data_IF_193579413016
#
_entry.id   IF_193579413016
#
_cell.length_a   1.000
_cell.length_b   1.000
_cell.length_c   1.000
_cell.angle_alpha   90.00
_cell.angle_beta   90.00
_cell.angle_gamma   90.00
#
_symmetry.space_group_name_H-M   'P 1'
#
loop_
_entity.id
_entity.type
_entity.pdbx_description
1 polymer ?
#
# COMPACT_ATOMS: atom_id res chain seq x y z
N UNK A 1 7.25 9.55 -56.65
CA UNK A 1 7.27 10.50 -55.78
C UNK A 1 5.64 10.88 -55.21
N UNK A 2 4.24 10.87 -55.31
CA UNK A 2 3.24 10.86 -55.19
C UNK A 2 2.66 10.04 -54.10
N UNK A 3 3.25 9.09 -53.87
CA UNK A 3 3.13 8.13 -52.77
C UNK A 3 3.36 7.87 -51.65
N UNK A 4 4.91 8.42 -51.78
CA UNK A 4 5.48 8.59 -50.28
C UNK A 4 5.16 10.23 -49.33
N UNK A 5 4.63 11.18 -50.39
CA UNK A 5 3.99 12.27 -49.81
C UNK A 5 2.74 11.95 -49.44
N UNK A 6 2.26 10.70 -49.29
CA UNK A 6 0.61 10.59 -49.50
C UNK A 6 0.99 9.95 -48.10
N UNK A 7 2.00 8.99 -47.78
CA UNK A 7 2.43 8.46 -46.60
C UNK A 7 2.91 9.12 -45.39
N UNK A 8 3.57 9.89 -45.76
CA UNK A 8 4.11 11.53 -44.90
C UNK A 8 2.87 12.34 -44.41
N UNK A 9 1.86 12.57 -44.92
CA UNK A 9 1.20 13.54 -44.64
C UNK A 9 -0.15 12.35 -44.06
N UNK A 10 -0.50 11.09 -44.27
CA UNK A 10 -1.06 10.29 -42.86
C UNK A 10 -0.71 10.26 -41.77
N UNK A 11 1.06 9.82 -41.71
CA UNK A 11 1.51 10.09 -40.42
C UNK A 11 1.42 10.97 -39.51
N UNK A 12 0.94 12.18 -40.03
CA UNK A 12 0.89 13.43 -39.05
C UNK A 12 -1.17 13.70 -38.37
N UNK A 13 -1.66 12.76 -38.97
CA UNK A 13 -3.12 12.57 -38.24
C UNK A 13 -3.36 11.54 -36.99
N UNK A 14 -3.83 12.21 -36.70
CA UNK A 14 -4.63 11.25 -35.25
C UNK A 14 -3.26 11.34 -34.07
N UNK A 15 -2.40 12.06 -33.41
CA UNK A 15 -2.29 12.18 -31.80
C UNK A 15 -3.82 12.91 -31.22
N UNK A 16 -4.75 11.38 -31.06
CA UNK A 16 -5.92 11.69 -30.37
C UNK A 16 -5.07 12.46 -28.64
N UNK A 17 -5.80 13.25 -28.24
CA UNK A 17 -5.31 14.05 -27.29
C UNK A 17 -5.78 12.56 -25.86
N UNK A 18 -3.97 13.20 -24.90
CA UNK A 18 -4.45 11.70 -24.11
C UNK A 18 -5.04 11.58 -23.16
N UNK A 19 -6.26 13.20 -22.70
CA UNK A 19 -7.45 12.64 -21.99
C UNK A 19 -8.75 12.16 -22.70
N UNK A 20 -8.47 12.06 -24.08
CA UNK A 20 -9.56 10.98 -24.39
C UNK A 20 -8.80 9.49 -24.84
N UNK A 21 -7.50 8.86 -24.35
CA UNK A 21 -7.40 7.61 -24.76
C UNK A 21 -8.34 6.71 -23.99
N UNK A 22 -8.33 5.41 -24.82
CA UNK A 22 -8.97 4.33 -23.95
C UNK A 22 -8.39 4.19 -22.69
N UNK A 23 -7.70 3.93 -22.22
CA UNK A 23 -6.59 3.60 -20.84
C UNK A 23 -7.44 4.54 -19.98
N UNK A 24 -7.47 5.93 -20.35
CA UNK A 24 -7.96 7.03 -19.07
C UNK A 24 -9.65 6.65 -19.27
N UNK A 25 -10.52 6.65 -20.24
CA UNK A 25 -11.91 6.18 -20.40
C UNK A 25 -12.08 4.77 -19.32
N UNK A 26 -10.93 3.71 -19.40
CA UNK A 26 -11.05 2.69 -18.93
C UNK A 26 -11.00 2.22 -17.33
N UNK A 27 -10.34 3.52 -16.82
CA UNK A 27 -9.86 3.54 -15.19
C UNK A 27 -10.96 3.16 -14.36
N UNK A 28 -12.19 3.51 -14.07
CA UNK A 28 -13.35 3.31 -13.53
C UNK A 28 -13.67 1.77 -13.70
N UNK A 29 -13.27 1.06 -15.16
CA UNK A 29 -13.92 -0.19 -15.08
C UNK A 29 -12.50 -1.42 -14.63
N UNK A 30 -11.16 -0.53 -15.12
CA UNK A 30 -10.04 -1.37 -14.39
C UNK A 30 -10.11 -1.51 -13.09
N UNK A 31 -11.00 -0.15 -12.63
CA UNK A 31 -11.23 -0.54 -10.47
C UNK A 31 -11.92 -1.38 -10.41
N UNK A 32 -13.14 -1.01 -11.04
CA UNK A 32 -14.33 -2.15 -10.97
C UNK A 32 -13.88 -3.74 -11.00
N UNK A 33 -12.65 -4.24 -11.98
CA UNK A 33 -12.34 -5.59 -11.85
C UNK A 33 -11.47 -5.95 -10.98
N UNK A 34 -10.50 -4.74 -10.51
CA UNK A 34 -9.85 -4.97 -9.46
C UNK A 34 -10.70 -5.45 -8.10
N UNK A 35 -11.80 -4.61 -7.98
CA UNK A 35 -12.31 -5.20 -6.58
C UNK A 35 -12.98 -6.17 -7.21
N UNK A 36 -13.49 -6.63 -8.19
CA UNK A 36 -13.68 -8.10 -8.14
C UNK A 36 -13.27 -9.32 -8.20
N UNK A 37 -11.49 -8.75 -8.02
CA UNK A 37 -10.34 -9.56 -8.47
C UNK A 37 -10.63 -10.10 -6.65
N UNK A 38 -10.62 -8.49 -5.87
CA UNK A 38 -10.18 -8.70 -4.05
C UNK A 38 -10.90 -9.90 -3.77
N UNK A 39 -12.45 -9.45 -3.96
CA UNK A 39 -13.74 -10.56 -3.57
C UNK A 39 -13.56 -11.77 -4.07
N UNK A 40 -13.01 -12.33 -5.16
CA UNK A 40 -12.91 -13.84 -5.44
C UNK A 40 -11.61 -14.52 -5.38
N UNK A 41 -10.18 -13.69 -5.59
CA UNK A 41 -9.04 -14.11 -5.12
C UNK A 41 -8.50 -13.19 -4.30
N UNK A 42 -8.89 -13.41 -3.56
CA UNK A 42 -8.27 -12.56 -2.05
C UNK A 42 -6.90 -12.79 -1.95
N UNK A 43 -7.04 -13.94 -2.26
CA UNK A 43 -5.18 -14.61 -2.07
C UNK A 43 -3.94 -13.96 -3.15
N UNK A 44 -4.42 -14.33 -4.29
CA UNK A 44 -3.97 -13.74 -5.27
C UNK A 44 -3.55 -12.37 -5.28
N UNK A 45 -4.38 -11.50 -4.95
CA UNK A 45 -4.30 -10.74 -4.65
C UNK A 45 -3.42 -9.90 -3.91
N UNK A 46 -3.55 -10.51 -3.19
CA UNK A 46 -2.38 -10.25 -1.85
C UNK A 46 -0.73 -10.66 -2.38
N UNK A 47 -1.10 -11.57 -2.76
CA UNK A 47 0.61 -11.84 -3.31
C UNK A 47 1.30 -10.46 -4.54
N UNK A 48 0.06 -10.08 -5.21
CA UNK A 48 0.11 -8.92 -6.19
C UNK A 48 -0.24 -7.39 -5.63
N UNK A 49 -0.44 -7.23 -4.08
CA UNK A 49 -0.56 -6.36 -3.74
C UNK A 49 0.08 -4.67 -4.01
N UNK A 50 1.43 -4.85 -4.45
CA UNK A 50 1.92 -3.69 -4.73
C UNK A 50 1.72 -3.26 -6.24
N UNK A 51 2.02 -4.11 -6.96
CA UNK A 51 1.31 -3.56 -8.25
C UNK A 51 -0.09 -3.66 -8.28
N UNK A 52 -1.19 -4.15 -7.96
CA UNK A 52 -2.48 -4.01 -7.96
C UNK A 52 -2.81 -2.48 -6.94
N UNK A 53 -1.33 -2.33 -6.10
CA UNK A 53 -1.95 -0.90 -5.57
C UNK A 53 -1.04 0.04 -6.79
N UNK A 54 -0.47 0.03 -7.16
CA UNK A 54 0.36 1.10 -9.04
C UNK A 54 -0.44 1.27 -9.58
N UNK A 55 -1.42 0.28 -9.62
CA UNK A 55 -2.29 0.02 -11.28
C UNK A 55 -4.04 1.58 -10.15
N UNK A 56 -4.33 0.77 -9.24
CA UNK A 56 -5.39 1.54 -8.13
C UNK A 56 -4.89 2.82 -8.04
N UNK A 57 -4.25 3.41 -7.87
CA UNK A 57 -3.45 4.54 -7.78
C UNK A 57 -3.34 5.57 -8.65
N UNK A 58 -3.21 4.84 -9.82
CA UNK A 58 -2.84 5.03 -10.97
C UNK A 58 -4.64 5.30 -11.28
N UNK A 59 -5.18 5.16 -11.71
CA UNK A 59 -6.98 4.62 -12.17
C UNK A 59 -7.45 5.97 -11.19
N UNK A 60 -7.40 5.66 -9.80
CA UNK A 60 -7.86 6.59 -8.66
C UNK A 60 -7.32 8.30 -9.43
N UNK A 61 -8.79 9.16 -9.16
CA UNK A 61 -8.99 10.23 -9.41
C UNK A 61 -7.80 11.13 -7.87
N UNK A 62 -6.95 11.85 -8.28
CA UNK A 62 -6.14 12.42 -7.46
C UNK A 62 -6.92 13.31 -5.55
N UNK A 63 -8.00 14.13 -6.76
CA UNK A 63 -8.72 15.04 -5.77
C UNK A 63 -9.29 14.40 -5.16
N UNK A 64 -9.92 13.69 -5.92
CA UNK A 64 -10.79 12.61 -4.61
C UNK A 64 -10.09 11.69 -3.41
N UNK A 65 -9.15 10.94 -4.13
CA UNK A 65 -8.17 10.88 -2.83
C UNK A 65 -7.46 11.32 -1.95
N UNK A 66 -7.24 12.82 -2.07
CA UNK A 66 -6.44 13.97 -1.25
C UNK A 66 -7.43 14.14 -0.45
N UNK A 67 -8.99 14.84 -1.08
CA UNK A 67 -10.02 14.87 -0.27
C UNK A 67 -10.95 13.55 0.73
N UNK A 68 -10.94 12.74 0.69
CA UNK A 68 -11.63 11.36 1.08
C UNK A 68 -11.16 10.05 1.56
N UNK A 69 -9.41 10.75 0.84
CA UNK A 69 -8.93 9.34 1.65
C UNK A 69 -9.19 8.10 0.74
N UNK A 70 -8.25 7.06 1.17
CA UNK A 70 -8.20 5.56 0.41
C UNK A 70 -9.34 4.96 0.73
N UNK A 71 -10.32 4.68 2.04
CA UNK A 71 -11.39 4.43 2.75
C UNK A 71 -11.69 4.24 2.33
N UNK A 72 -12.43 6.07 1.48
CA UNK A 72 -13.83 6.20 0.98
C UNK A 72 -13.40 6.38 -0.97
N UNK A 73 -12.31 6.32 -1.21
CA UNK A 73 -12.62 6.02 -2.56
C UNK A 73 -12.42 4.77 -3.55
N UNK A 74 -11.57 3.77 -2.78
CA UNK A 74 -11.24 2.33 -2.50
C UNK A 74 -11.62 1.58 -2.12
N UNK A 75 -13.05 1.75 -0.63
CA UNK A 75 -12.86 0.52 0.16
C UNK A 75 -12.28 -0.90 0.12
N UNK A 76 -11.92 -1.65 -1.13
CA UNK A 76 -11.94 -2.61 -1.37
C UNK A 76 -10.06 -3.28 -0.90
N UNK A 77 -9.14 -2.44 -1.22
CA UNK A 77 -7.89 -2.46 -1.12
C UNK A 77 -7.48 -2.46 0.87
N UNK A 78 -8.32 -1.44 1.15
CA UNK A 78 -8.15 -1.57 2.52
C UNK A 78 -8.12 -2.63 3.53
N UNK A 79 -8.83 -4.20 2.56
CA UNK A 79 -9.38 -5.07 3.46
C UNK A 79 -8.15 -5.41 3.17
N UNK A 80 -7.12 -5.22 3.26
CA UNK A 80 -5.56 -5.68 3.62
C UNK A 80 -4.70 -5.50 4.66
N UNK A 81 -4.86 -6.04 5.69
CA UNK A 81 -4.10 -5.44 6.75
C UNK A 81 -2.38 -4.66 6.21
N UNK A 82 -1.89 -5.46 4.92
CA UNK A 82 -0.76 -4.70 4.53
C UNK A 82 -0.82 -3.57 4.07
N UNK A 83 -2.01 -2.89 3.96
CA UNK A 83 -2.29 -1.61 3.06
C UNK A 83 -2.68 -0.26 4.42
N UNK A 84 -2.30 0.59 4.40
CA UNK A 84 -2.47 1.65 5.40
C UNK A 84 -2.14 2.97 4.20
N UNK A 85 -3.26 3.94 4.98
CA UNK A 85 -3.34 5.23 4.39
C UNK A 85 -2.87 6.45 5.57
N UNK A 86 -1.98 7.62 5.67
CA UNK A 86 -2.54 8.21 6.65
C UNK A 86 -3.18 9.65 5.51
N UNK A 87 -3.97 9.80 5.88
CA UNK A 87 -5.03 11.48 5.34
C UNK A 87 -3.87 12.28 5.45
N UNK A 88 -3.56 12.90 6.45
CA UNK A 88 -2.48 13.92 6.83
C UNK A 88 -1.44 14.37 5.96
N UNK A 89 -0.58 13.20 5.74
CA UNK A 89 0.69 12.92 5.26
C UNK A 89 0.49 13.18 3.67
N UNK A 90 -1.14 12.12 3.18
CA UNK A 90 -0.93 11.66 2.02
C UNK A 90 -0.23 10.77 1.19
N UNK A 91 -0.27 9.70 2.38
CA UNK A 91 0.81 8.74 2.02
C UNK A 91 0.19 7.27 2.52
N UNK A 92 0.65 6.60 1.37
CA UNK A 92 -0.03 5.28 1.04
C UNK A 92 1.07 3.87 1.65
N UNK A 93 1.25 2.96 2.31
CA UNK A 93 1.87 2.18 3.04
C UNK A 93 1.68 0.57 2.27
N UNK A 94 2.62 0.19 1.45
CA UNK A 94 1.53 -1.23 1.16
C UNK A 94 2.82 -2.33 1.27
N UNK A 95 2.94 -3.51 2.70
CA UNK A 95 3.50 -3.96 3.07
C UNK A 95 3.31 -5.49 1.63
N UNK A 96 4.85 -5.91 1.00
CA UNK A 96 4.79 -6.86 0.26
C UNK A 96 5.20 -7.91 0.48
N UNK A 97 5.04 -9.41 -0.20
CA UNK A 97 5.35 -10.71 0.39
C UNK A 97 7.02 -10.88 0.29
N UNK A 98 7.72 -10.25 -0.58
CA UNK A 98 8.81 -10.41 -0.32
C UNK A 98 9.73 -9.74 0.80
N UNK A 99 8.69 -9.01 1.67
CA UNK A 99 9.79 -8.42 2.83
C UNK A 99 10.02 -6.90 2.87
N UNK A 100 9.32 -6.44 1.38
CA UNK A 100 9.64 -4.82 1.19
C UNK A 100 8.52 -4.11 1.80
N UNK A 101 8.33 -2.87 1.67
CA UNK A 101 7.30 -1.41 2.13
C UNK A 101 7.40 -0.84 0.80
N UNK A 102 6.18 -0.93 0.20
CA UNK A 102 6.18 0.13 -1.02
C UNK A 102 5.67 1.49 -0.05
N UNK A 103 6.05 2.72 -0.15
CA UNK A 103 5.51 3.65 0.26
C UNK A 103 5.27 4.92 -1.00
N UNK A 104 3.93 4.78 -1.12
CA UNK A 104 3.73 6.10 -1.56
C UNK A 104 3.56 7.09 -1.67
N UNK A 105 4.06 8.54 -2.03
CA UNK A 105 3.76 9.82 -1.72
C UNK A 105 3.01 10.64 -2.57
N UNK A 106 2.00 11.14 -2.20
CA UNK A 106 0.96 11.25 -3.34
C UNK A 106 1.66 12.81 -3.76
N UNK A 107 2.17 13.38 -2.84
CA UNK A 107 2.71 15.00 -3.22
C UNK A 107 3.73 14.88 -4.16
N UNK A 108 4.58 14.03 -4.18
CA UNK A 108 5.96 13.95 -5.25
C UNK A 108 5.45 12.94 -6.23
N UNK A 109 4.65 12.45 -6.09
CA UNK A 109 3.82 11.69 -6.89
C UNK A 109 5.01 10.39 -7.19
N UNK A 110 5.96 9.92 -6.28
CA UNK A 110 7.10 8.92 -6.01
C UNK A 110 6.74 7.63 -5.18
N UNK A 111 7.23 6.57 -5.59
CA UNK A 111 7.13 5.03 -5.17
C UNK A 111 8.44 5.11 -4.11
N UNK A 112 8.32 4.81 -2.91
CA UNK A 112 9.84 4.43 -2.24
C UNK A 112 9.69 3.07 -1.95
N UNK A 113 10.39 1.78 -2.76
CA UNK A 113 11.01 0.43 -1.98
C UNK A 113 11.59 0.60 -0.94
N UNK A 114 11.50 -0.27 0.66
CA UNK A 114 12.14 -0.43 1.52
C UNK A 114 12.61 -1.68 1.44
N UNK A 115 13.13 -2.24 2.16
CA UNK A 115 13.91 -3.63 2.86
C UNK A 115 13.44 -3.29 4.00
N UNK A 116 12.12 -3.69 4.27
CA UNK A 116 12.01 -3.56 5.93
C UNK A 116 11.40 -4.64 6.72
N UNK A 117 11.52 -5.77 5.78
CA UNK A 117 11.51 -7.34 6.83
C UNK A 117 12.42 -8.71 5.84
N UNK A 118 13.04 -9.44 6.54
CA UNK A 118 13.38 -10.67 5.75
C UNK A 118 12.42 -11.68 5.17
N UNK A 119 11.08 -11.30 5.46
CA UNK A 119 10.18 -12.53 5.28
C UNK A 119 8.62 -11.85 5.09
N UNK A 120 7.39 -12.34 4.59
CA UNK A 120 6.18 -11.23 4.74
C UNK A 120 6.04 -10.07 4.68
N UNK A 121 5.56 -9.21 4.79
CA UNK A 121 5.19 -7.87 5.35
C UNK A 121 3.37 -8.33 5.93
N UNK A 122 2.89 -8.77 6.92
CA UNK A 122 1.51 -9.00 7.28
C UNK A 122 0.70 -8.07 7.04
N UNK A 123 1.02 -6.89 8.16
CA UNK A 123 0.62 -5.58 8.50
C UNK A 123 1.24 -4.59 8.82
N UNK A 124 0.61 -3.48 8.16
CA UNK A 124 1.31 -2.27 8.47
C UNK A 124 0.13 -1.38 9.00
N UNK A 125 0.67 -0.33 9.60
CA UNK A 125 -0.34 0.83 10.16
C UNK A 125 0.25 2.27 10.55
N UNK A 126 -0.13 3.14 10.03
CA UNK A 126 0.52 4.50 10.56
C UNK A 126 -0.17 4.93 11.92
N UNK A 127 0.75 5.70 12.68
CA UNK A 127 -0.06 6.12 13.92
C UNK A 127 -0.86 7.16 13.63
N UNK A 128 -2.00 7.56 14.30
CA UNK A 128 -2.99 8.63 14.14
C UNK A 128 -2.13 9.86 13.69
N UNK A 129 -1.05 10.47 14.19
CA UNK A 129 -0.30 11.71 14.13
C UNK A 129 0.43 11.38 13.02
N UNK A 130 0.40 10.54 11.98
CA UNK A 130 1.56 10.12 10.50
C UNK A 130 2.92 9.96 10.98
N UNK A 131 3.43 10.17 12.50
CA UNK A 131 4.55 10.50 13.06
C UNK A 131 5.40 9.20 12.61
N UNK A 132 4.79 7.98 13.06
CA UNK A 132 5.41 6.38 12.66
C UNK A 132 4.61 6.11 11.93
N UNK A 133 5.15 4.91 11.19
CA UNK A 133 4.65 3.88 10.45
C UNK A 133 4.98 2.68 11.24
N UNK A 134 4.32 1.41 12.00
CA UNK A 134 4.42 0.01 12.77
C UNK A 134 4.29 -0.84 11.51
N UNK A 135 5.26 -1.88 10.92
CA UNK A 135 5.25 -2.83 10.02
C UNK A 135 5.52 -4.24 10.62
N UNK A 136 4.87 -5.16 10.87
CA UNK A 136 4.88 -6.50 11.23
C UNK A 136 5.27 -7.99 10.37
N UNK A 137 6.09 -8.46 10.70
CA UNK A 137 6.04 -9.71 9.64
C UNK A 137 6.03 -10.88 10.94
N UNK A 138 4.80 -11.83 10.71
CA UNK A 138 4.54 -13.24 11.54
C UNK A 138 5.47 -14.14 11.37
N UNK A 139 6.59 -14.72 9.92
CA UNK A 139 7.39 -15.40 9.81
C UNK A 139 8.83 -14.99 10.22
N UNK A 140 9.04 -13.56 10.65
CA UNK A 140 9.80 -13.49 11.08
C UNK A 140 10.41 -13.09 12.77
N UNK A 141 8.55 -13.28 13.21
CA UNK A 141 8.54 -12.81 14.07
C UNK A 141 8.78 -11.32 15.04
N UNK A 142 8.61 -9.98 14.51
CA UNK A 142 9.26 -8.90 14.46
C UNK A 142 8.34 -7.64 13.94
N UNK A 143 8.20 -7.00 15.04
CA UNK A 143 7.78 -5.66 14.25
C UNK A 143 8.91 -4.59 14.64
N UNK A 144 8.60 -4.10 13.60
CA UNK A 144 9.22 -2.80 13.36
C UNK A 144 8.77 -1.70 13.16
N UNK A 145 9.36 -0.27 13.89
CA UNK A 145 8.75 1.18 13.77
C UNK A 145 10.02 1.98 13.23
N UNK A 146 8.92 2.19 12.03
CA UNK A 146 9.31 3.18 11.20
C UNK A 146 9.15 4.99 11.47
N UNK A 147 10.22 5.95 11.56
CA UNK A 147 10.41 7.36 11.57
C UNK A 147 9.87 8.02 10.44
N UNK A 148 8.82 9.23 10.14
CA UNK A 148 8.04 9.30 8.98
C UNK A 148 8.70 10.73 9.20
N UNK A 149 9.87 11.49 8.42
CA UNK A 149 10.29 12.43 8.21
C UNK A 149 9.40 13.45 7.48
N UNK A 150 8.49 14.84 7.50
CA UNK A 150 8.05 15.74 6.64
C UNK A 150 9.17 16.28 6.52
N UNK A 151 9.15 16.69 5.00
CA UNK A 151 10.20 17.25 4.50
C UNK A 151 10.30 18.85 4.50
N UNK A 152 11.05 19.70 5.20
CA UNK A 152 10.68 20.93 5.91
C UNK A 152 10.53 21.84 4.69
N UNK A 153 11.49 21.76 3.37
CA UNK A 153 11.24 22.60 2.18
C UNK A 153 11.42 21.55 1.16
N UNK A 154 9.78 22.03 1.17
CA UNK A 154 8.72 20.92 -0.29
C UNK A 154 9.31 20.48 -1.44
N UNK A 155 10.83 20.74 -1.80
CA UNK A 155 11.11 20.31 -3.47
C UNK A 155 12.41 19.72 -3.76
N UNK A 156 13.52 19.16 -2.63
CA UNK A 156 14.46 18.75 -2.52
C UNK A 156 14.76 17.59 -1.56
N UNK A 157 13.89 17.35 -0.64
CA UNK A 157 14.04 16.16 0.21
C UNK A 157 13.01 15.02 0.07
N UNK A 158 12.95 13.93 -0.71
CA UNK A 158 12.04 12.80 -0.73
C UNK A 158 11.43 12.72 1.06
N UNK A 159 10.34 11.87 0.70
CA UNK A 159 9.51 11.31 2.11
C UNK A 159 10.74 10.80 2.92
N UNK A 160 11.78 10.95 3.57
CA UNK A 160 12.92 9.95 4.62
C UNK A 160 12.01 9.34 5.60
N UNK A 161 12.32 7.82 5.12
CA UNK A 161 11.87 7.09 6.47
C UNK A 161 12.72 6.28 7.11
N UNK A 162 13.01 6.45 7.95
CA UNK A 162 14.25 5.54 9.23
C UNK A 162 13.37 4.04 9.87
N UNK A 163 13.87 2.95 10.24
CA UNK A 163 14.29 1.86 11.03
C UNK A 163 14.44 2.74 12.22
N UNK A 164 13.45 2.62 13.19
CA UNK A 164 14.19 3.53 15.07
C UNK A 164 13.69 2.25 16.10
N UNK A 165 13.05 1.36 15.46
CA UNK A 165 13.42 0.22 17.01
C UNK A 165 12.22 -1.16 16.11
N UNK A 166 13.22 -1.92 16.53
CA UNK A 166 12.63 -3.32 16.34
C UNK A 166 12.24 -3.83 17.68
N UNK A 167 11.20 -5.12 17.62
CA UNK A 167 10.77 -5.97 18.74
C UNK A 167 10.67 -7.31 18.15
N UNK A 168 11.22 -8.24 18.93
CA UNK A 168 10.75 -9.62 19.18
C UNK A 168 9.00 -9.46 19.54
N UNK A 169 8.45 -10.36 18.90
CA UNK A 169 6.81 -10.96 18.82
C UNK A 169 6.95 -12.03 19.45
N UNK A 170 6.17 -12.74 20.05
CA UNK A 170 6.15 -13.88 20.89
C UNK A 170 5.64 -14.60 19.38
N UNK A 171 5.62 -15.74 19.10
CA UNK A 171 5.34 -16.49 17.90
C UNK A 171 3.80 -17.59 18.45
N UNK A 172 2.72 -16.51 17.08
CA UNK A 172 1.44 -17.17 17.84
C UNK A 172 1.56 -18.64 17.95
N UNK A 173 0.61 -19.48 18.95
CA UNK A 173 0.51 -21.06 19.05
C UNK A 173 -0.63 -21.16 18.11
N UNK A 174 0.24 -21.97 17.04
CA UNK A 174 -0.76 -22.50 15.83
C UNK A 174 -1.54 -23.81 16.67
N UNK A 175 -2.74 -23.79 17.22
CA UNK A 175 -4.00 -24.41 17.20
C UNK A 175 -3.69 -25.63 16.25
N UNK A 176 -3.87 -27.12 16.52
CA UNK A 176 -3.95 -28.33 15.90
C UNK A 176 -4.32 -28.64 14.29
N UNK A 177 -5.67 -27.61 14.15
CA UNK A 177 -6.65 -27.55 12.94
C UNK A 177 -6.88 -25.89 12.37
N UNK A 178 -6.22 -25.26 13.08
CA UNK A 178 -6.20 -23.83 11.86
C UNK A 178 -5.03 -23.63 11.24
N UNK A 179 -5.04 -23.57 9.46
CA UNK A 179 -4.73 -23.31 8.50
C UNK A 179 -4.05 -22.18 8.71
N UNK A 180 -2.54 -22.18 8.18
CA UNK A 180 -1.74 -20.89 8.34
C UNK A 180 -2.17 -19.87 7.62
N UNK A 181 -2.71 -20.23 6.95
CA UNK A 181 -3.00 -19.04 5.73
C UNK A 181 -4.38 -18.49 6.54
N UNK A 182 -5.42 -19.36 7.58
CA UNK A 182 -6.35 -18.45 7.80
C UNK A 182 -5.59 -17.52 9.03
N UNK A 183 -4.78 -18.27 10.08
CA UNK A 183 -4.03 -17.27 11.04
C UNK A 183 -3.39 -16.05 10.30
N UNK A 184 -2.76 -16.06 9.24
CA UNK A 184 -2.35 -15.05 8.65
C UNK A 184 -3.06 -13.81 8.34
N UNK A 185 -4.35 -14.26 7.80
CA UNK A 185 -5.57 -13.43 7.31
C UNK A 185 -5.90 -12.59 8.45
N UNK A 186 -5.30 -12.93 9.81
CA UNK A 186 -5.90 -12.11 11.19
C UNK A 186 -5.23 -11.25 11.50
N UNK A 187 -3.98 -10.92 11.33
CA UNK A 187 -2.89 -10.55 11.84
C UNK A 187 -3.04 -9.16 11.40
N UNK A 188 -3.10 -8.13 12.13
CA UNK A 188 -3.68 -6.52 12.68
C UNK A 188 -2.25 -6.18 13.54
N UNK A 189 -2.48 -4.63 13.01
CA UNK A 189 -1.54 -3.32 14.04
C UNK A 189 -3.10 -2.38 14.00
N UNK A 190 -2.82 -2.42 15.55
CA UNK A 190 -4.09 -1.37 15.84
C UNK A 190 -2.62 -0.09 17.17
N UNK A 191 -2.98 0.75 16.43
CA UNK A 191 -2.53 2.02 17.27
C UNK A 191 -3.25 2.44 18.36
N UNK A 192 -3.09 2.75 19.63
CA UNK A 192 -3.84 3.00 20.66
C UNK A 192 -3.79 4.25 21.60
N UNK A 193 -2.10 4.23 20.94
CA UNK A 193 -1.82 6.15 21.42
C UNK A 193 -1.27 6.42 20.22
N UNK A 194 -0.42 7.42 20.30
CA UNK A 194 0.49 7.74 19.13
C UNK A 194 1.53 7.19 19.31
N UNK A 195 2.19 6.56 20.31
CA UNK A 195 3.24 5.78 20.49
C UNK A 195 3.26 4.29 21.27
N UNK A 196 1.71 4.15 21.13
CA UNK A 196 1.58 2.33 21.20
C UNK A 196 0.65 1.82 20.40
N UNK A 197 1.47 0.44 19.90
CA UNK A 197 0.85 -0.31 19.17
C UNK A 197 0.27 -2.17 19.77
N UNK A 198 -0.67 -2.30 19.21
CA UNK A 198 -0.99 -3.98 19.54
C UNK A 198 -0.82 -4.60 18.15
N UNK A 199 -0.60 -5.70 18.51
CA UNK A 199 -0.12 -6.11 17.08
C UNK A 199 -1.10 -7.87 17.90
N UNK A 200 -2.82 -7.74 16.60
CA UNK A 200 -3.15 -8.77 17.18
C UNK A 200 -3.43 -9.86 16.06
N UNK A 201 -3.07 -10.77 16.46
CA UNK A 201 -2.68 -11.63 15.45
C UNK A 201 -3.88 -13.06 15.37
N UNK A 202 -4.01 -13.97 14.50
CA UNK A 202 -5.49 -14.33 13.88
C UNK A 202 -5.80 -15.82 15.05
N UNK A 203 -4.80 -16.15 15.75
CA UNK A 203 -5.23 -17.18 17.18
C UNK A 203 -5.65 -16.33 18.35
N UNK A 204 -6.32 -14.76 18.00
CA UNK A 204 -6.65 -13.89 18.95
C UNK A 204 -5.60 -13.26 20.52
N UNK A 205 -4.27 -13.99 19.88
CA UNK A 205 -3.68 -13.29 20.82
C UNK A 205 -2.87 -11.48 21.03
N UNK A 206 -2.87 -11.08 21.63
CA UNK A 206 -2.88 -9.55 21.59
C UNK A 206 -1.40 -9.37 22.14
N UNK A 207 -0.73 -8.09 22.30
CA UNK A 207 0.91 -8.12 21.97
C UNK A 207 1.13 -6.44 22.55
N UNK A 208 0.86 -5.48 23.37
CA UNK A 208 1.52 -3.92 23.09
C UNK A 208 2.83 -3.98 23.00
N UNK A 209 3.24 -3.22 21.73
CA UNK A 209 4.49 -2.58 22.45
C UNK A 209 4.18 -1.18 22.17
N UNK A 210 5.40 -0.41 22.26
CA UNK A 210 5.75 1.17 22.51
C UNK A 210 6.67 1.57 21.72
N UNK A 211 6.93 2.60 20.51
CA UNK A 211 7.72 3.20 19.77
C UNK A 211 8.72 4.23 20.50
#
# INVERSE_FOLDING_TARGET
>A
VARHAAMAANAQSQSAPIHTSVLVRGKPEILRVIELLIDKMQSDVAELIVEVMDITVHCLDAAQLKQKGLQETFPAICRFNMVSYDNHSRRIAVGARNGYLALYDQKTAKCQMIAAHSAPVMAVAFSPDGRHLATYSYQENKLLFWQMAAGLFGMMSGSSIKCIRSHDTRPARAGSNTSLNSLLKGVRLVWITQKNVIVLTGDGSEQKFSV
#
